data_IF_653170925774
#
_entry.id   IF_653170925774
#
_cell.length_a   1.000
_cell.length_b   1.000
_cell.length_c   1.000
_cell.angle_alpha   90.00
_cell.angle_beta   90.00
_cell.angle_gamma   90.00
#
_symmetry.space_group_name_H-M   'P 1'
#
loop_
_entity.id
_entity.type
_entity.pdbx_description
1 polymer ?
#
# COMPACT_ATOMS: atom_id res chain seq x y z
N UNK A 1 13.87 13.87 32.27
CA UNK A 1 13.02 11.70 32.28
C UNK A 1 14.00 11.12 31.37
N UNK A 2 15.30 10.41 32.07
CA UNK A 2 15.84 9.67 30.90
C UNK A 2 14.95 8.71 30.74
N UNK A 3 14.74 8.45 29.88
CA UNK A 3 13.72 7.19 29.50
C UNK A 3 15.05 5.78 29.18
N UNK A 4 14.55 4.70 30.44
CA UNK A 4 14.90 3.60 30.97
C UNK A 4 15.00 3.06 29.51
N UNK A 5 16.00 3.03 28.37
CA UNK A 5 16.42 2.39 27.35
C UNK A 5 16.88 0.97 27.21
N UNK A 6 15.69 0.30 26.63
CA UNK A 6 15.98 -1.28 26.77
C UNK A 6 16.75 -2.09 25.63
N UNK A 7 17.47 -3.02 25.56
CA UNK A 7 18.46 -3.47 24.54
C UNK A 7 17.63 -4.81 24.22
N UNK A 8 17.04 -4.48 23.05
CA UNK A 8 17.03 -5.83 22.50
C UNK A 8 17.43 -7.02 22.26
N UNK A 9 17.10 -8.05 21.97
CA UNK A 9 17.79 -9.33 21.90
C UNK A 9 17.05 -10.15 20.71
N UNK A 10 18.08 -10.16 19.61
CA UNK A 10 17.65 -11.19 18.41
C UNK A 10 17.33 -11.94 18.66
N UNK A 11 16.26 -13.17 17.95
CA UNK A 11 16.14 -14.20 17.83
C UNK A 11 16.02 -15.19 16.66
N UNK A 12 16.31 -15.81 16.78
CA UNK A 12 15.63 -16.83 15.26
C UNK A 12 13.87 -16.96 15.97
N UNK A 13 13.05 -17.46 14.73
CA UNK A 13 11.75 -17.08 14.54
C UNK A 13 11.59 -18.65 14.81
N UNK A 14 12.23 -19.67 14.45
CA UNK A 14 12.65 -21.33 14.35
C UNK A 14 12.90 -21.74 16.01
N UNK A 15 13.83 -21.00 16.27
CA UNK A 15 14.05 -21.51 18.05
C UNK A 15 13.21 -20.80 18.68
N UNK A 16 12.08 -19.68 18.67
CA UNK A 16 11.00 -19.28 19.25
C UNK A 16 10.28 -20.62 19.05
N UNK A 17 9.76 -21.73 18.32
CA UNK A 17 8.85 -22.55 17.94
C UNK A 17 8.17 -22.14 17.02
N UNK A 18 8.47 -21.13 16.18
CA UNK A 18 7.68 -20.34 15.63
C UNK A 18 7.81 -20.67 13.97
N UNK A 19 7.08 -20.98 12.95
CA UNK A 19 7.25 -21.71 11.55
C UNK A 19 7.39 -20.53 10.53
N UNK A 20 7.26 -21.13 8.80
CA UNK A 20 7.25 -20.48 7.78
C UNK A 20 5.54 -19.54 7.85
N UNK A 21 4.68 -20.59 7.75
CA UNK A 21 3.40 -20.46 8.02
C UNK A 21 2.98 -19.52 8.86
N UNK A 22 3.12 -19.02 9.79
CA UNK A 22 3.33 -18.14 11.10
C UNK A 22 3.68 -16.93 10.54
N UNK A 23 4.96 -16.90 10.14
CA UNK A 23 5.24 -15.65 9.64
C UNK A 23 4.74 -14.98 8.53
N UNK A 24 4.28 -16.16 6.97
CA UNK A 24 3.02 -15.65 6.41
C UNK A 24 1.67 -15.16 7.46
N UNK A 25 1.37 -15.55 7.89
CA UNK A 25 -0.17 -15.28 9.03
C UNK A 25 -0.16 -13.66 9.32
N UNK A 26 1.75 -13.53 9.87
CA UNK A 26 1.82 -12.39 9.97
C UNK A 26 1.70 -11.04 9.11
N UNK A 27 2.16 -11.29 7.83
CA UNK A 27 2.42 -10.25 6.86
C UNK A 27 0.86 -10.58 6.26
N UNK A 28 0.29 -11.77 6.31
CA UNK A 28 -1.03 -11.65 5.62
C UNK A 28 -1.87 -10.67 6.47
N UNK A 29 -1.89 -10.75 8.08
CA UNK A 29 -2.67 -9.95 8.79
C UNK A 29 -2.59 -8.20 8.86
N UNK A 30 -1.08 -8.08 8.40
CA UNK A 30 -0.76 -6.67 8.82
C UNK A 30 0.67 -6.72 7.31
N UNK A 31 0.20 -6.56 5.94
CA UNK A 31 1.42 -6.11 4.92
C UNK A 31 1.97 -4.93 5.29
N UNK A 32 1.79 -3.60 5.84
CA UNK A 32 2.19 -2.40 5.54
C UNK A 32 3.30 -2.74 7.13
N UNK A 33 3.64 -3.74 7.69
CA UNK A 33 4.70 -4.23 8.09
C UNK A 33 5.78 -4.59 7.29
N UNK A 34 6.03 -4.79 6.04
CA UNK A 34 6.64 -5.12 5.02
C UNK A 34 7.64 -3.62 4.40
N UNK A 35 7.12 -2.17 5.07
CA UNK A 35 7.76 -1.00 4.39
C UNK A 35 7.26 -0.99 3.05
N UNK A 36 5.88 -1.46 2.43
CA UNK A 36 6.16 -1.30 0.95
C UNK A 36 4.75 -0.48 0.87
N UNK A 37 4.28 0.02 1.71
CA UNK A 37 2.76 1.10 1.63
C UNK A 37 1.88 0.26 2.25
N UNK A 38 0.44 0.53 1.71
CA UNK A 38 -0.84 0.05 2.37
C UNK A 38 -1.33 -0.91 1.13
N UNK A 39 -0.67 -2.05 1.14
CA UNK A 39 -0.85 -2.93 0.38
C UNK A 39 -2.41 -3.62 0.91
N UNK A 40 -2.91 -4.53 -0.23
CA UNK A 40 -4.02 -5.18 0.30
C UNK A 40 -3.60 -6.69 -0.49
N UNK A 41 -4.30 -7.85 0.61
CA UNK A 41 -3.92 -9.54 0.57
C UNK A 41 -4.93 -9.42 -0.77
N UNK A 42 -4.35 -9.94 -1.91
CA UNK A 42 -4.95 -10.47 -2.89
C UNK A 42 -4.87 -12.44 -2.84
N UNK A 43 -3.89 -13.00 -2.64
CA UNK A 43 -4.20 -14.00 -2.45
C UNK A 43 -3.22 -14.69 -1.64
N UNK A 44 -3.33 -15.81 -0.70
CA UNK A 44 -2.23 -16.63 0.07
C UNK A 44 -2.17 -18.24 -0.17
N UNK A 45 -1.43 -18.33 -0.32
CA UNK A 45 -0.58 -19.78 -0.68
C UNK A 45 -1.54 -20.59 -2.04
N UNK A 46 -1.56 -19.79 -3.01
CA UNK A 46 -1.68 -20.02 -4.40
C UNK A 46 -0.76 -20.74 -4.74
N UNK A 47 -1.28 -22.32 -5.44
CA UNK A 47 -0.92 -23.57 -6.22
C UNK A 47 -0.62 -22.86 -7.41
N UNK A 48 0.69 -22.78 -8.16
CA UNK A 48 0.88 -22.53 -9.69
C UNK A 48 1.10 -23.75 -10.44
N UNK A 49 0.78 -23.54 -11.53
CA UNK A 49 0.52 -24.56 -13.11
C UNK A 49 2.09 -25.29 -13.48
N UNK A 50 3.04 -24.33 -13.02
CA UNK A 50 4.14 -25.08 -13.11
C UNK A 50 4.98 -25.86 -12.06
N UNK A 51 4.30 -26.11 -10.99
CA UNK A 51 3.96 -26.77 -9.81
C UNK A 51 4.94 -25.48 -8.27
N UNK A 52 4.60 -25.84 -6.92
CA UNK A 52 5.28 -25.22 -6.13
C UNK A 52 3.74 -23.98 -5.96
N UNK A 53 4.10 -23.09 -4.63
CA UNK A 53 3.21 -22.13 -4.28
C UNK A 53 3.90 -20.72 -4.48
N UNK A 54 2.97 -19.51 -4.54
CA UNK A 54 3.46 -18.34 -4.12
C UNK A 54 3.04 -18.16 -2.93
N UNK A 55 3.73 -17.99 -1.63
CA UNK A 55 3.11 -17.90 -0.21
C UNK A 55 2.44 -16.55 -0.36
N UNK A 56 2.15 -15.56 -0.60
CA UNK A 56 1.41 -14.20 -0.44
C UNK A 56 1.56 -13.59 -1.90
N UNK A 57 0.38 -13.09 -2.26
CA UNK A 57 0.35 -12.22 -3.16
C UNK A 57 -0.65 -10.67 -2.96
N UNK A 58 -0.10 -9.93 -2.79
CA UNK A 58 -0.09 -8.21 -2.31
C UNK A 58 -0.68 -7.63 -3.43
N UNK A 59 -1.33 -6.11 -3.69
CA UNK A 59 -1.70 -5.31 -4.68
C UNK A 59 -1.72 -4.00 -3.97
N UNK A 60 -0.86 -2.97 -4.48
CA UNK A 60 -1.40 -1.97 -4.47
C UNK A 60 -2.74 -1.26 -4.81
N UNK A 61 -3.24 -1.13 -3.93
CA UNK A 61 -5.06 -0.61 -4.09
C UNK A 61 -5.07 0.76 -4.51
N UNK A 62 -3.54 1.73 -5.29
CA UNK A 62 -3.59 2.63 -5.93
C UNK A 62 -3.27 2.57 -7.61
N UNK A 63 -2.49 1.91 -7.72
CA UNK A 63 -2.07 1.05 -9.52
C UNK A 63 -2.53 0.01 -9.96
N UNK A 64 -2.63 -0.87 -9.04
CA UNK A 64 -2.70 -2.30 -9.76
C UNK A 64 -1.24 -3.03 -9.36
N UNK A 65 -0.62 -2.12 -9.27
CA UNK A 65 1.13 -3.09 -8.84
C UNK A 65 0.62 -4.09 -8.07
N UNK A 66 1.34 -5.39 -8.07
CA UNK A 66 1.34 -6.54 -7.73
C UNK A 66 2.71 -6.88 -6.89
N UNK A 67 2.88 -7.44 -5.79
CA UNK A 67 3.96 -8.09 -4.95
C UNK A 67 3.84 -9.55 -4.75
N UNK A 68 4.84 -10.01 -5.28
CA UNK A 68 5.05 -11.44 -5.00
C UNK A 68 5.78 -11.85 -3.86
N UNK A 69 5.57 -11.80 -2.57
CA UNK A 69 6.33 -12.15 -1.99
C UNK A 69 6.52 -14.06 -1.10
N UNK A 70 7.50 -14.17 -0.72
CA UNK A 70 8.40 -15.51 -0.83
C UNK A 70 8.83 -15.77 0.30
N UNK A 71 8.48 -15.98 1.40
CA UNK A 71 9.11 -16.33 3.02
C UNK A 71 9.56 -17.53 2.60
N UNK A 72 11.18 -17.47 3.56
CA UNK A 72 11.70 -18.70 4.46
C UNK A 72 12.25 -17.85 5.43
N UNK A 73 12.30 -19.34 6.50
CA UNK A 73 12.97 -19.05 7.55
C UNK A 73 14.31 -19.14 7.76
N UNK A 74 15.17 -18.42 8.51
CA UNK A 74 16.88 -18.81 8.14
C UNK A 74 17.75 -18.32 7.13
N UNK A 75 18.67 -18.48 6.77
CA UNK A 75 19.78 -17.97 5.89
C UNK A 75 19.55 -18.09 4.22
N UNK A 76 18.94 -16.95 3.97
CA UNK A 76 18.63 -17.11 1.89
C UNK A 76 19.70 -18.00 1.67
N UNK A 77 18.70 -18.85 1.11
CA UNK A 77 19.77 -19.93 -0.07
C UNK A 77 18.77 -19.59 -1.53
N UNK A 78 20.01 -20.40 -2.20
CA UNK A 78 19.51 -20.56 -4.21
C UNK A 78 18.15 -20.69 -4.34
N UNK A 79 17.44 -21.55 -3.68
CA UNK A 79 16.32 -22.06 -3.83
C UNK A 79 15.50 -20.80 -3.43
N UNK A 80 15.27 -20.32 -2.78
CA UNK A 80 14.72 -18.91 -2.07
C UNK A 80 14.78 -17.97 -3.29
N UNK A 81 16.10 -17.58 -3.55
CA UNK A 81 15.79 -17.02 -5.02
C UNK A 81 15.35 -17.26 -6.36
N UNK A 82 15.67 -18.34 -6.54
CA UNK A 82 15.24 -19.29 -7.19
C UNK A 82 13.57 -19.10 -7.42
N UNK A 83 12.61 -19.46 -6.60
CA UNK A 83 11.35 -19.83 -5.70
C UNK A 83 10.72 -18.02 -6.09
N UNK A 84 11.54 -17.19 -5.80
CA UNK A 84 11.08 -15.58 -5.96
C UNK A 84 10.81 -15.26 -7.11
N UNK A 85 11.92 -15.33 -7.98
CA UNK A 85 11.49 -15.16 -9.32
C UNK A 85 10.74 -16.20 -10.22
N UNK A 86 10.53 -16.89 -10.01
CA UNK A 86 10.31 -18.03 -10.82
C UNK A 86 8.05 -17.28 -10.46
N UNK A 87 7.84 -17.11 -9.21
CA UNK A 87 6.81 -17.00 -8.82
C UNK A 87 6.23 -15.82 -9.87
N UNK A 88 7.54 -14.15 -8.97
CA UNK A 88 7.02 -13.14 -9.91
C UNK A 88 6.90 -13.52 -11.55
N UNK A 89 7.64 -14.26 -12.21
CA UNK A 89 7.41 -14.33 -13.85
C UNK A 89 6.31 -14.84 -14.36
N UNK A 90 5.99 -15.77 -13.49
CA UNK A 90 4.47 -16.85 -13.48
C UNK A 90 3.39 -15.40 -13.49
N UNK A 91 3.41 -14.77 -11.96
CA UNK A 91 2.09 -13.78 -12.08
C UNK A 91 2.40 -12.77 -13.15
N UNK A 92 3.62 -12.08 -13.53
CA UNK A 92 3.74 -10.94 -14.77
C UNK A 92 3.41 -12.04 -15.74
N UNK A 93 3.71 -12.81 -15.96
CA UNK A 93 3.38 -13.92 -17.69
C UNK A 93 1.39 -13.60 -17.42
N UNK A 94 0.90 -13.87 -16.58
CA UNK A 94 -0.45 -13.77 -16.43
C UNK A 94 -1.41 -12.51 -16.65
N UNK A 95 -0.60 -11.40 -16.04
CA UNK A 95 -0.90 -10.20 -16.03
C UNK A 95 0.01 -9.21 -16.65
N UNK A 96 0.51 -9.32 -17.44
CA UNK A 96 1.45 -8.06 -18.36
C UNK A 96 1.37 -6.95 -18.32
N UNK A 97 0.25 -6.57 -17.93
CA UNK A 97 -0.23 -5.04 -17.84
C UNK A 97 0.27 -4.50 -16.58
N UNK A 98 0.54 -5.08 -15.34
CA UNK A 98 0.32 -4.71 -14.06
C UNK A 98 2.22 -4.30 -13.80
N UNK A 99 2.30 -3.82 -13.50
CA UNK A 99 3.74 -3.76 -12.56
C UNK A 99 3.81 -4.51 -11.50
N UNK A 100 4.91 -5.69 -11.55
CA UNK A 100 4.76 -6.63 -10.55
C UNK A 100 6.77 -6.65 -9.93
N UNK A 101 6.04 -6.94 -8.75
CA UNK A 101 7.35 -6.84 -7.76
C UNK A 101 7.70 -8.36 -7.07
N UNK A 102 9.03 -8.98 -7.38
CA UNK A 102 9.62 -9.82 -6.46
C UNK A 102 10.25 -9.78 -4.85
N UNK A 103 9.23 -10.05 -4.21
CA UNK A 103 9.75 -9.88 -2.31
C UNK A 103 10.04 -10.66 -1.70
N UNK A 104 11.49 -10.80 -1.69
CA UNK A 104 12.12 -11.99 -0.86
C UNK A 104 11.93 -11.65 0.80
N UNK A 105 11.62 -12.69 1.69
CA UNK A 105 11.97 -12.36 3.19
C UNK A 105 11.79 -13.26 3.77
N UNK A 106 13.44 -12.64 3.98
CA UNK A 106 14.45 -13.99 4.86
C UNK A 106 14.54 -13.36 6.33
N UNK A 107 15.25 -14.56 7.31
CA UNK A 107 15.94 -14.00 8.64
C UNK A 107 17.26 -13.05 8.93
N UNK A 108 18.10 -14.23 7.70
CA UNK A 108 19.49 -13.11 7.53
C UNK A 108 19.55 -13.58 5.86
N UNK A 109 20.27 -12.36 5.08
CA UNK A 109 20.72 -12.42 3.91
C UNK A 109 22.22 -12.10 3.51
N UNK A 110 22.95 -13.11 3.50
CA UNK A 110 24.22 -12.92 3.95
C UNK A 110 24.83 -12.23 2.38
N UNK A 111 26.25 -11.70 2.37
CA UNK A 111 26.70 -10.84 1.55
C UNK A 111 27.21 -11.38 0.32
N UNK A 112 26.64 -12.59 0.29
CA UNK A 112 27.01 -13.19 -0.81
C UNK A 112 25.66 -13.68 -1.92
N UNK A 113 24.61 -13.74 -0.76
CA UNK A 113 23.12 -13.47 -1.72
C UNK A 113 22.91 -12.41 -1.77
N UNK A 114 22.84 -11.58 -0.97
CA UNK A 114 23.31 -10.00 -1.06
C UNK A 114 23.48 -10.11 -2.56
N UNK A 115 24.81 -9.80 -2.74
CA UNK A 115 25.54 -9.55 -3.79
C UNK A 115 24.58 -10.36 -5.56
N UNK A 116 24.09 -11.48 -5.64
CA UNK A 116 23.64 -12.24 -6.53
C UNK A 116 22.02 -11.70 -6.41
N UNK A 117 21.29 -11.14 -5.45
CA UNK A 117 20.28 -10.48 -5.59
C UNK A 117 20.24 -9.10 -6.27
N UNK A 118 21.30 -8.68 -5.72
CA UNK A 118 21.44 -7.00 -6.16
C UNK A 118 21.77 -7.31 -8.08
N UNK A 119 22.74 -8.39 -8.60
CA UNK A 119 22.71 -8.42 -9.91
C UNK A 119 21.48 -8.97 -10.54
N UNK A 120 20.84 -10.08 -10.20
CA UNK A 120 19.57 -10.01 -10.64
C UNK A 120 18.52 -8.84 -10.44
N UNK A 121 18.44 -7.74 -10.13
CA UNK A 121 17.79 -7.31 -9.72
C UNK A 121 17.63 -6.21 -10.88
N UNK A 122 18.94 -6.01 -11.59
CA UNK A 122 18.94 -5.64 -12.98
C UNK A 122 18.05 -5.73 -14.08
N UNK A 123 17.48 -6.88 -13.86
CA UNK A 123 16.28 -7.76 -14.84
C UNK A 123 15.31 -7.75 -14.61
N UNK A 124 14.96 -8.08 -13.08
CA UNK A 124 13.96 -8.22 -12.00
C UNK A 124 13.59 -7.50 -11.26
N UNK A 125 12.63 -6.86 -11.07
CA UNK A 125 12.02 -5.66 -9.58
C UNK A 125 11.90 -6.24 -8.73
N UNK A 126 13.18 -6.13 -8.12
CA UNK A 126 13.50 -7.72 -6.51
C UNK A 126 13.45 -6.95 -5.12
N UNK A 127 12.55 -6.68 -4.47
CA UNK A 127 12.59 -6.21 -3.02
C UNK A 127 13.25 -7.29 -2.02
N UNK A 128 14.53 -7.06 -1.29
CA UNK A 128 14.80 -8.17 -0.30
C UNK A 128 14.42 -7.60 1.12
N UNK A 129 13.85 -8.04 1.89
CA UNK A 129 13.28 -7.67 3.22
C UNK A 129 13.72 -8.94 4.51
N UNK A 130 14.36 -8.61 4.89
CA UNK A 130 15.20 -9.31 6.49
C UNK A 130 14.27 -9.18 7.15
N UNK A 131 13.59 -10.12 7.81
CA UNK A 131 12.94 -10.23 9.18
C UNK A 131 13.66 -10.64 10.24
N UNK A 132 12.97 -9.65 11.64
CA UNK A 132 13.90 -10.21 12.61
C UNK A 132 12.78 -10.09 13.60
N UNK A 133 12.82 -11.27 14.66
CA UNK A 133 12.33 -11.44 15.66
C UNK A 133 13.02 -11.15 16.99
N UNK A 134 12.73 -9.83 17.60
CA UNK A 134 12.94 -9.49 18.75
C UNK A 134 12.50 -9.51 20.00
N UNK A 135 13.48 -9.99 21.57
CA UNK A 135 12.91 -9.75 22.46
C UNK A 135 13.03 -8.61 23.33
N UNK A 136 12.06 -7.91 23.91
CA UNK A 136 12.43 -6.81 25.00
C UNK A 136 12.04 -7.40 26.31
N UNK A 137 12.67 -7.36 27.44
CA UNK A 137 11.47 -8.08 28.72
C UNK A 137 11.22 -9.14 28.73
N UNK A 138 10.85 -10.09 27.75
CA UNK A 138 10.01 -10.96 27.58
C UNK A 138 8.87 -11.08 26.50
N UNK A 139 8.68 -9.26 26.07
CA UNK A 139 7.48 -9.44 25.40
C UNK A 139 8.64 -9.10 23.52
N UNK A 140 7.97 -10.25 22.50
CA UNK A 140 8.85 -10.15 21.11
C UNK A 140 8.24 -9.59 20.37
N UNK A 141 8.31 -8.97 19.64
CA UNK A 141 8.14 -8.12 18.55
C UNK A 141 8.64 -8.67 17.21
N UNK A 142 8.04 -8.77 16.07
CA UNK A 142 8.72 -8.71 14.51
C UNK A 142 9.26 -7.60 14.01
N UNK A 143 10.33 -7.42 13.18
CA UNK A 143 10.72 -5.94 13.14
C UNK A 143 11.32 -6.63 11.72
N UNK A 144 10.40 -5.73 10.24
CA UNK A 144 11.02 -6.57 9.13
C UNK A 144 11.78 -5.18 8.73
N UNK A 145 13.16 -5.41 7.97
CA UNK A 145 13.90 -4.59 7.17
C UNK A 145 14.61 -4.42 5.97
N UNK A 146 13.86 -2.98 4.70
CA UNK A 146 14.40 -3.21 3.62
C UNK A 146 15.94 -2.88 3.34
N UNK A 147 16.51 -4.05 2.87
CA UNK A 147 17.81 -4.38 2.59
C UNK A 147 18.02 -3.94 1.43
N UNK A 148 17.43 -4.70 0.57
CA UNK A 148 17.29 -3.91 -1.12
C UNK A 148 15.98 -3.28 -2.10
N UNK A 149 15.96 -2.04 -2.14
CA UNK A 149 14.89 -1.51 -2.63
C UNK A 149 15.15 -1.27 -4.12
N UNK A 150 15.15 -1.89 -5.49
CA UNK A 150 15.77 -1.32 -6.52
C UNK A 150 14.51 -0.77 -7.53
N UNK A 151 13.67 0.11 -6.45
CA UNK A 151 12.64 0.90 -6.95
C UNK A 151 13.05 2.21 -6.73
N UNK A 152 14.85 2.43 -6.14
CA UNK A 152 14.92 3.71 -6.08
C UNK A 152 15.67 3.50 -7.14
N UNK A 153 14.56 4.82 -7.97
CA UNK A 153 15.00 5.41 -9.25
C UNK A 153 16.71 5.77 -8.69
N UNK A 154 17.96 5.26 -9.78
CA UNK A 154 19.14 6.01 -9.40
C UNK A 154 19.20 7.46 -9.45
N UNK A 155 19.24 7.98 -8.45
CA UNK A 155 19.47 9.27 -8.82
C UNK A 155 20.65 9.45 -9.41
N UNK A 156 20.58 10.12 -11.31
CA UNK A 156 21.59 10.03 -11.76
C UNK A 156 22.13 11.47 -11.72
N UNK A 157 21.92 12.08 -10.79
CA UNK A 157 22.61 13.64 -10.69
C UNK A 157 21.70 14.31 -11.27
N UNK A 158 20.98 14.14 -12.24
CA UNK A 158 20.03 14.89 -12.45
C UNK A 158 19.13 15.20 -10.84
N UNK A 159 19.75 16.70 -10.47
CA UNK A 159 19.01 17.42 -9.43
C UNK A 159 17.44 17.02 -9.49
N UNK A 160 17.01 16.87 -8.41
CA UNK A 160 15.10 16.74 -8.51
C UNK A 160 14.94 18.02 -8.97
N UNK A 161 14.69 18.55 -9.94
CA UNK A 161 13.63 19.74 -10.02
C UNK A 161 12.99 19.49 -9.34
N UNK A 162 12.56 20.76 -8.45
CA UNK A 162 11.39 20.87 -7.83
C UNK A 162 10.12 20.87 -9.05
N UNK A 163 9.67 19.99 -9.53
CA UNK A 163 8.26 19.87 -10.17
C UNK A 163 7.45 20.48 -9.56
N UNK A 164 6.93 21.18 -9.51
CA UNK A 164 5.85 22.34 -9.19
C UNK A 164 4.90 21.34 -9.25
N UNK A 165 4.17 20.82 -8.05
CA UNK A 165 3.21 19.58 -8.65
C UNK A 165 1.84 20.40 -8.20
N UNK A 166 1.29 20.70 -9.45
CA UNK A 166 -0.14 21.48 -9.73
C UNK A 166 -1.19 20.90 -10.46
N UNK A 167 -1.80 21.72 -11.14
CA UNK A 167 -3.36 21.24 -11.49
C UNK A 167 -2.41 21.20 -13.32
N UNK A 168 -1.20 21.43 -13.90
CA UNK A 168 -0.93 21.60 -14.89
C UNK A 168 -0.84 19.95 -15.25
N UNK A 169 0.57 20.10 -14.01
CA UNK A 169 1.30 18.23 -13.94
C UNK A 169 -0.13 17.38 -13.76
N UNK A 170 -1.25 17.64 -13.28
CA UNK A 170 -1.70 16.22 -12.73
C UNK A 170 -2.67 16.72 -14.21
N UNK A 171 -3.12 17.45 -14.89
CA UNK A 171 -3.54 17.54 -16.38
C UNK A 171 -2.86 16.49 -17.41
N UNK A 172 -1.70 16.56 -17.55
CA UNK A 172 -0.58 15.62 -18.30
C UNK A 172 -0.56 14.32 -17.20
N UNK A 173 -0.43 13.91 -16.34
CA UNK A 173 -0.39 13.24 -15.70
C UNK A 173 -1.41 11.93 -15.68
N UNK A 174 -2.64 12.40 -15.30
CA UNK A 174 -4.11 11.84 -15.19
C UNK A 174 -5.36 12.64 -15.22
N UNK A 175 -5.51 13.84 -16.40
CA UNK A 175 -6.41 14.68 -16.66
C UNK A 175 -7.84 14.19 -15.96
N UNK A 176 -8.35 13.07 -15.72
CA UNK A 176 -9.27 11.97 -15.22
C UNK A 176 -9.85 12.53 -13.91
N UNK A 177 -8.39 12.09 -13.49
CA UNK A 177 -8.21 12.44 -11.50
C UNK A 177 -8.49 14.02 -10.95
N UNK A 178 -8.11 14.91 -12.27
CA UNK A 178 -8.08 16.25 -11.65
C UNK A 178 -9.50 16.59 -11.66
N UNK A 179 -10.22 16.67 -12.95
CA UNK A 179 -11.40 16.69 -13.44
C UNK A 179 -12.70 15.80 -12.26
N UNK A 180 -12.27 14.74 -11.85
CA UNK A 180 -12.71 13.88 -10.66
C UNK A 180 -12.77 14.91 -9.34
N UNK A 181 -11.85 15.13 -9.08
CA UNK A 181 -11.33 16.03 -8.14
C UNK A 181 -12.02 17.16 -8.21
N UNK A 182 -12.34 18.07 -9.10
CA UNK A 182 -12.79 19.41 -9.42
C UNK A 182 -14.59 19.10 -8.82
N UNK A 183 -15.40 17.87 -9.52
CA UNK A 183 -16.53 17.49 -9.33
C UNK A 183 -16.62 17.20 -8.11
N UNK A 184 -15.79 15.98 -7.34
CA UNK A 184 -16.31 16.02 -6.12
C UNK A 184 -16.36 17.42 -5.52
N UNK A 185 -14.55 18.06 -5.54
CA UNK A 185 -15.22 19.11 -4.91
C UNK A 185 -16.52 20.20 -4.81
N UNK A 186 -16.89 20.47 -6.13
CA UNK A 186 -17.98 21.48 -6.38
C UNK A 186 -19.62 20.46 -5.85
N UNK A 187 -19.41 19.28 -5.36
CA UNK A 187 -20.37 18.57 -4.49
C UNK A 187 -20.14 18.68 -2.80
N UNK A 188 -19.18 18.48 -2.39
CA UNK A 188 -18.36 18.34 -0.92
C UNK A 188 -18.39 19.72 -0.25
N UNK A 189 -18.10 20.99 -0.85
CA UNK A 189 -17.63 22.03 -0.54
C UNK A 189 -18.51 22.79 0.18
N UNK A 190 -19.83 22.59 -0.02
CA UNK A 190 -21.01 22.91 1.27
C UNK A 190 -20.86 22.60 2.32
N UNK A 191 -20.50 21.43 2.87
CA UNK A 191 -20.40 20.18 4.08
C UNK A 191 -19.35 20.57 4.48
N UNK A 192 -18.26 20.97 3.71
CA UNK A 192 -16.79 20.75 3.88
C UNK A 192 -15.92 22.86 3.68
N UNK A 193 -16.31 23.77 4.67
CA UNK A 193 -16.22 24.60 4.72
C UNK A 193 -14.81 25.20 4.70
N UNK A 194 -14.40 25.64 4.01
CA UNK A 194 -12.88 26.33 3.77
C UNK A 194 -12.08 25.37 3.09
N UNK A 195 -12.75 23.87 2.61
CA UNK A 195 -12.19 22.85 1.44
C UNK A 195 -11.30 23.70 0.40
N UNK A 196 -10.13 22.96 0.43
CA UNK A 196 -9.18 23.12 -0.94
C UNK A 196 -8.82 22.18 -1.59
N UNK A 197 -8.32 22.33 -2.84
CA UNK A 197 -7.43 21.24 -3.87
C UNK A 197 -5.83 21.71 -3.38
N UNK A 198 -5.55 20.46 -2.96
CA UNK A 198 -3.80 20.67 -2.89
C UNK A 198 -3.58 19.02 -3.60
N UNK A 199 -2.68 19.60 -4.36
CA UNK A 199 -2.20 18.90 -5.30
C UNK A 199 -0.29 18.34 -5.06
N UNK A 200 -0.48 17.09 -4.80
CA UNK A 200 0.93 16.60 -4.36
C UNK A 200 1.36 15.38 -5.43
N UNK A 201 2.55 15.16 -5.48
CA UNK A 201 3.26 13.96 -6.38
C UNK A 201 2.37 12.84 -6.96
N UNK A 202 1.69 12.27 -6.02
CA UNK A 202 1.04 11.27 -5.76
C UNK A 202 -0.55 10.76 -5.58
N UNK A 203 -1.25 11.71 -5.30
CA UNK A 203 -2.33 12.29 -5.42
C UNK A 203 -2.66 13.69 -4.87
N UNK A 204 -4.50 13.93 -5.56
CA UNK A 204 -4.59 15.26 -5.21
C UNK A 204 -5.74 14.97 -4.17
N UNK A 205 -5.65 16.17 -3.02
CA UNK A 205 -6.48 16.23 -2.02
C UNK A 205 -7.33 17.32 -1.73
N UNK A 206 -8.60 16.64 -0.81
CA UNK A 206 -9.32 17.99 -0.72
C UNK A 206 -9.28 18.32 1.22
N UNK A 207 -8.63 19.24 1.03
CA UNK A 207 -8.03 19.22 2.59
C UNK A 207 -8.40 20.65 3.40
N UNK A 208 -8.75 20.43 4.43
CA UNK A 208 -9.78 21.28 5.42
C UNK A 208 -8.71 21.85 6.64
N UNK A 209 -8.37 23.58 6.74
CA UNK A 209 -6.57 22.94 6.72
C UNK A 209 -5.29 22.71 6.56
N UNK A 210 -5.10 22.02 7.86
CA UNK A 210 -3.52 20.79 7.92
C UNK A 210 -4.37 19.05 7.40
N UNK A 211 -5.73 19.41 7.78
CA UNK A 211 -6.12 17.65 7.31
C UNK A 211 -6.60 17.71 5.47
N UNK A 212 -6.46 16.28 5.29
CA UNK A 212 -6.67 15.68 4.00
C UNK A 212 -8.23 14.95 4.46
N UNK A 213 -9.55 15.56 4.47
CA UNK A 213 -10.31 14.62 3.97
C UNK A 213 -10.60 13.95 3.39
N UNK A 214 -10.25 13.89 1.85
CA UNK A 214 -10.16 12.95 0.73
C UNK A 214 -8.96 12.90 -0.01
N UNK A 215 -8.55 12.09 -0.56
CA UNK A 215 -7.59 12.13 -1.68
C UNK A 215 -7.93 11.04 -2.78
N UNK A 216 -7.64 11.63 -3.96
CA UNK A 216 -7.61 11.01 -5.12
C UNK A 216 -6.10 10.33 -5.89
N UNK A 217 -6.43 8.86 -5.88
CA UNK A 217 -4.99 8.71 -6.95
C UNK A 217 -5.91 8.50 -7.99
N UNK A 218 -4.90 8.34 -9.48
CA UNK A 218 -4.89 7.70 -10.65
C UNK A 218 -5.05 5.98 -10.73
N UNK A 219 -6.28 6.09 -11.05
CA UNK A 219 -6.57 4.61 -11.53
C UNK A 219 -6.40 4.21 -13.35
N UNK A 220 -6.24 3.07 -13.44
CA UNK A 220 -6.20 2.64 -14.82
C UNK A 220 -7.86 2.13 -15.27
N UNK A 221 -8.13 2.90 -16.23
CA UNK A 221 -9.62 3.07 -17.32
C UNK A 221 -10.20 3.86 -16.95
N UNK A 222 -9.27 5.30 -17.05
CA UNK A 222 -9.32 6.81 -16.76
C UNK A 222 -10.47 6.76 -15.07
N UNK A 223 -10.61 6.05 -14.40
CA UNK A 223 -10.73 6.51 -13.03
C UNK A 223 -9.81 6.41 -12.22
N UNK A 224 -10.26 6.98 -10.90
CA UNK A 224 -9.33 7.54 -9.73
C UNK A 224 -10.26 6.60 -8.81
N UNK A 225 -8.90 6.37 -7.70
CA UNK A 225 -8.98 5.64 -5.81
C UNK A 225 -9.37 7.09 -5.39
N UNK A 226 -10.39 6.95 -4.74
CA UNK A 226 -11.30 8.22 -3.99
C UNK A 226 -11.03 7.43 -2.28
N UNK A 227 -10.34 7.90 -1.82
CA UNK A 227 -9.86 7.66 -0.32
C UNK A 227 -10.10 8.61 1.02
N UNK A 228 -11.21 8.40 2.00
CA UNK A 228 -11.47 8.67 2.78
C UNK A 228 -11.42 8.41 4.34
N UNK A 229 -10.95 8.94 5.54
CA UNK A 229 -11.01 8.59 6.65
C UNK A 229 -12.13 8.96 7.34
N UNK A 230 -13.15 7.53 7.92
CA UNK A 230 -14.22 7.60 9.09
C UNK A 230 -13.57 7.13 10.40
N UNK A 231 -14.28 7.75 11.11
CA UNK A 231 -14.37 6.99 12.83
C UNK A 231 -15.29 6.03 12.98
N UNK A 232 -14.68 4.98 13.36
CA UNK A 232 -15.23 3.83 14.10
C UNK A 232 -16.86 3.92 14.02
N UNK A 233 -17.20 5.17 14.55
CA UNK A 233 -18.45 4.85 15.36
C UNK A 233 -19.48 5.30 14.08
N UNK A 234 -18.98 5.78 12.99
CA UNK A 234 -19.34 6.47 11.96
C UNK A 234 -19.07 5.32 10.93
N UNK A 235 -18.57 4.34 10.88
CA UNK A 235 -18.22 3.23 9.54
C UNK A 235 -19.58 2.73 8.98
N UNK A 236 -20.75 2.32 9.87
CA UNK A 236 -21.38 1.29 9.96
C UNK A 236 -22.47 2.24 8.79
N UNK A 237 -22.35 3.87 9.15
CA UNK A 237 -23.29 4.96 8.66
C UNK A 237 -22.64 5.08 7.20
N UNK A 238 -21.69 5.45 7.09
CA UNK A 238 -20.67 5.34 5.40
C UNK A 238 -21.16 4.43 4.88
N UNK A 239 -20.80 3.15 5.49
CA UNK A 239 -21.33 2.04 4.82
C UNK A 239 -22.50 2.11 3.92
N UNK A 240 -23.51 1.61 4.75
CA UNK A 240 -24.81 2.01 4.46
C UNK A 240 -25.19 2.99 3.34
N UNK A 241 -24.65 4.33 3.40
CA UNK A 241 -25.00 5.08 2.20
C UNK A 241 -24.48 4.55 0.56
N UNK A 242 -23.07 4.25 1.00
CA UNK A 242 -22.67 3.46 -0.20
C UNK A 242 -23.15 2.08 -0.58
N UNK A 243 -23.99 1.23 -0.19
CA UNK A 243 -24.82 -0.01 -0.32
C UNK A 243 -25.95 0.27 -0.61
N UNK A 244 -26.60 1.50 -0.33
CA UNK A 244 -28.34 2.18 -0.55
C UNK A 244 -27.80 2.63 -2.19
N UNK A 245 -26.68 3.26 -2.23
CA UNK A 245 -26.48 4.08 -3.76
C UNK A 245 -25.58 2.60 -4.77
N UNK A 246 -25.50 1.70 -4.17
CA UNK A 246 -24.57 1.02 -5.18
C UNK A 246 -23.37 0.65 -5.52
N UNK A 247 -22.99 1.52 -4.59
CA UNK A 247 -21.73 1.96 -5.02
C UNK A 247 -20.41 1.02 -4.39
N UNK A 248 -19.42 0.31 -5.28
CA UNK A 248 -18.57 -0.75 -4.91
C UNK A 248 -17.87 -0.14 -3.93
N UNK A 249 -17.23 -0.65 -2.73
CA UNK A 249 -15.86 0.13 -2.03
C UNK A 249 -15.46 -1.02 -1.07
N UNK A 250 -13.56 -0.67 -1.00
CA UNK A 250 -13.18 -1.72 0.12
C UNK A 250 -13.35 -0.93 1.53
N UNK A 251 -13.75 -1.19 2.37
CA UNK A 251 -13.60 -0.83 3.66
C UNK A 251 -12.47 -1.60 4.40
N UNK A 252 -11.66 -0.72 5.31
CA UNK A 252 -10.71 -0.76 5.63
C UNK A 252 -10.39 0.05 7.00
N UNK A 253 -9.95 -0.54 7.97
CA UNK A 253 -9.70 -0.36 9.76
C UNK A 253 -10.24 1.33 10.11
N UNK A 254 -9.77 2.30 8.91
CA UNK A 254 -9.94 3.48 9.50
C UNK A 254 -10.39 4.25 8.29
N UNK A 255 -10.63 3.66 7.05
CA UNK A 255 -10.72 4.45 5.95
C UNK A 255 -11.31 3.68 5.07
N UNK A 256 -12.38 4.18 4.08
CA UNK A 256 -12.71 3.81 2.66
C UNK A 256 -12.57 3.70 1.77
N UNK A 257 -11.92 2.73 0.93
CA UNK A 257 -11.61 3.51 -0.60
C UNK A 257 -12.63 3.14 -2.04
N UNK A 258 -12.79 3.81 -2.74
CA UNK A 258 -13.84 3.87 -4.08
C UNK A 258 -12.99 4.55 -4.75
N UNK A 259 -13.35 3.09 -5.89
CA UNK A 259 -13.05 3.35 -7.07
C UNK A 259 -14.11 4.13 -8.20
N UNK A 260 -13.57 5.47 -8.64
CA UNK A 260 -14.86 6.56 -9.01
C UNK A 260 -14.16 7.26 -10.24
N UNK A 261 -14.91 8.27 -10.76
CA UNK A 261 -14.90 9.38 -12.08
C UNK A 261 -16.06 9.66 -12.36
N UNK A 262 -15.75 10.72 -12.69
CA UNK A 262 -16.57 12.11 -12.86
C UNK A 262 -18.55 12.56 -12.72
N UNK A 263 -18.80 10.78 -13.92
CA UNK A 263 -20.09 10.61 -13.77
C UNK A 263 -20.37 9.92 -13.08
N UNK A 264 -19.29 9.31 -12.18
CA UNK A 264 -19.72 8.43 -11.09
C UNK A 264 -20.47 9.56 -9.38
N UNK A 265 -19.58 10.02 -9.56
CA UNK A 265 -19.52 11.62 -8.74
C UNK A 265 -21.08 12.19 -9.16
N UNK A 266 -20.82 12.75 -10.27
CA UNK A 266 -22.44 13.33 -10.31
C UNK A 266 -23.51 12.79 -10.58
N UNK A 267 -23.39 11.22 -10.63
CA UNK A 267 -25.13 10.70 -10.57
C UNK A 267 -25.68 10.05 -9.12
N UNK A 268 -24.61 11.08 -8.20
CA UNK A 268 -24.44 10.45 -6.65
C UNK A 268 -24.17 11.32 -5.98
N UNK A 269 -24.01 12.71 -6.08
CA UNK A 269 -24.13 13.81 -5.67
C UNK A 269 -24.45 14.02 -4.12
N UNK A 270 -25.63 13.60 -3.77
CA UNK A 270 -25.90 13.36 -2.14
C UNK A 270 -25.12 12.14 -1.48
N UNK A 271 -24.81 11.47 -1.99
CA UNK A 271 -24.51 10.36 -1.65
C UNK A 271 -22.79 10.93 -1.03
N UNK A 272 -22.21 11.37 -1.73
CA UNK A 272 -21.31 12.15 -1.85
C UNK A 272 -21.03 13.07 -1.04
N UNK A 273 -22.00 14.34 -0.74
CA UNK A 273 -22.21 15.45 0.14
C UNK A 273 -22.58 14.47 1.12
N UNK A 274 -22.87 13.29 1.55
CA UNK A 274 -23.35 13.06 2.78
C UNK A 274 -22.06 12.18 3.62
N UNK A 275 -21.21 11.64 2.63
CA UNK A 275 -19.73 11.03 3.09
C UNK A 275 -19.28 12.42 3.25
N UNK A 276 -19.31 13.62 2.83
CA UNK A 276 -18.22 14.80 3.45
C UNK A 276 -19.33 15.05 4.83
N UNK A 277 -19.92 14.91 5.52
CA UNK A 277 -20.62 15.20 6.80
C UNK A 277 -19.64 14.54 7.81
N UNK A 278 -20.14 12.80 7.27
CA UNK A 278 -19.20 11.29 7.94
C UNK A 278 -17.75 12.16 8.15
N UNK A 279 -16.99 12.36 7.16
CA UNK A 279 -15.69 12.81 6.98
C UNK A 279 -15.33 14.14 8.32
N UNK A 280 -16.56 14.92 7.82
CA UNK A 280 -16.57 16.46 8.93
C UNK A 280 -16.64 15.77 10.12
N UNK A 281 -17.47 14.94 11.08
CA UNK A 281 -17.69 14.90 12.07
C UNK A 281 -16.28 13.62 12.58
N UNK A 282 -15.91 12.98 11.39
CA UNK A 282 -14.95 12.18 11.89
C UNK A 282 -13.74 13.03 12.33
N UNK A 283 -13.41 14.34 12.14
CA UNK A 283 -12.59 14.98 12.05
C UNK A 283 -12.54 16.28 13.44
N UNK A 284 -13.72 16.46 13.57
CA UNK A 284 -14.25 17.07 14.79
C UNK A 284 -14.37 16.63 16.11
N UNK A 285 -13.63 14.97 16.71
CA UNK A 285 -13.80 14.62 17.73
C UNK A 285 -12.53 14.41 17.67
N UNK A 286 -11.23 14.86 16.99
CA UNK A 286 -10.07 14.93 17.31
C UNK A 286 -9.25 15.77 18.46
N UNK A 287 -9.92 16.90 19.09
CA UNK A 287 -9.55 17.38 20.25
C UNK A 287 -9.70 16.85 21.15
#
# INVERSE_FOLDING_TARGET
>A
MTEDIKVAQPLSIRSAGLNEYWLQDQIWANPSALGLGDLDGLIKERRQSSGGRVDILLKDPQDDSMYEVEVMLGETDETHIIRTIEYWDNEKRRWPQRQHYAVLVAESITRRFFNVIHILSHSVPIIAIQVSLVDVDGQKALHFTKVLDTYEEIDDGSAEQEIEVNRDYWNKKARWTAETTDKLMSVVGDELQSAQISYVKNYIAVSVGRNNYFWLHKRSGNKSLLGFRIAPHLADEAQQLLDDAKISFTRKPKSFLITTDTPTVSENERVFSGLAGLVRRTWAKGD
#
